data_IF_582098187133
#
_entry.id   IF_582098187133
#
_cell.length_a   1.000
_cell.length_b   1.000
_cell.length_c   1.000
_cell.angle_alpha   90.00
_cell.angle_beta   90.00
_cell.angle_gamma   90.00
#
_symmetry.space_group_name_H-M   'P 1'
#
loop_
_entity.id
_entity.type
_entity.pdbx_description
1 polymer ?
#
# COMPACT_ATOMS: atom_id res chain seq x y z
N UNK A 1 -6.33 9.92 -19.23
CA UNK A 1 -6.14 10.51 -17.78
C UNK A 1 -7.12 9.29 -17.06
N UNK A 2 -7.02 8.73 -16.04
CA UNK A 2 -8.05 7.71 -14.73
C UNK A 2 -7.36 7.66 -13.59
N UNK A 3 -8.26 8.11 -12.89
CA UNK A 3 -8.11 8.64 -11.39
C UNK A 3 -8.60 7.43 -10.85
N UNK A 4 -7.69 6.52 -9.50
CA UNK A 4 -8.13 5.65 -8.74
C UNK A 4 -8.03 6.14 -7.17
N UNK A 5 -8.43 5.33 -6.02
CA UNK A 5 -8.72 4.94 -4.82
C UNK A 5 -8.57 4.23 -4.28
N UNK A 6 -7.40 3.58 -3.49
CA UNK A 6 -7.06 2.72 -2.45
C UNK A 6 -7.15 2.95 -1.09
N UNK A 7 -8.46 1.74 -0.22
CA UNK A 7 -8.26 1.99 0.93
C UNK A 7 -7.89 0.41 1.64
N UNK A 8 -6.93 0.05 2.60
CA UNK A 8 -6.36 -0.73 3.29
C UNK A 8 -6.09 -0.58 5.27
N UNK A 9 -6.71 -1.27 5.08
CA UNK A 9 -6.73 -1.69 7.07
C UNK A 9 -6.27 -3.41 7.54
N UNK A 10 -5.31 -3.04 8.45
CA UNK A 10 -4.84 -4.30 9.29
C UNK A 10 -4.89 -4.19 10.74
N UNK A 11 -5.47 -5.04 11.48
CA UNK A 11 -4.47 -4.81 12.51
C UNK A 11 -3.17 -5.27 13.34
N UNK A 12 -3.17 -4.66 14.19
CA UNK A 12 -1.80 -4.29 14.94
C UNK A 12 -1.56 -5.95 16.08
N UNK A 13 -0.96 -6.61 15.73
CA UNK A 13 -0.50 -7.57 16.41
C UNK A 13 0.69 -8.00 16.68
N UNK A 14 0.85 -9.00 17.80
CA UNK A 14 2.10 -9.33 18.55
C UNK A 14 2.87 -10.61 17.68
N UNK A 15 4.08 -10.84 17.56
CA UNK A 15 4.70 -11.42 16.52
C UNK A 15 4.70 -11.55 15.51
N UNK A 16 4.58 -10.48 15.33
CA UNK A 16 4.58 -10.55 13.07
C UNK A 16 5.45 -8.85 12.93
N UNK A 17 6.51 -9.07 12.09
CA UNK A 17 7.27 -7.88 11.43
C UNK A 17 6.20 -7.14 10.71
N UNK A 18 6.52 -5.25 11.05
CA UNK A 18 5.71 -4.33 11.05
C UNK A 18 6.19 -4.32 9.30
N UNK A 19 5.49 -4.30 8.32
CA UNK A 19 6.35 -3.82 6.78
C UNK A 19 4.98 -3.14 6.24
N UNK A 20 5.58 -1.25 5.82
CA UNK A 20 4.65 -0.91 5.27
C UNK A 20 5.44 0.15 4.10
N UNK A 21 4.60 -0.17 2.96
CA UNK A 21 5.43 0.55 2.00
C UNK A 21 7.14 0.04 1.52
N UNK A 22 7.07 -1.20 1.95
CA UNK A 22 8.05 -1.96 1.64
C UNK A 22 9.19 -2.08 2.52
N UNK A 23 9.11 -1.40 3.61
CA UNK A 23 10.12 -1.34 4.65
C UNK A 23 9.53 -1.67 6.09
N UNK A 24 10.95 -2.56 6.66
CA UNK A 24 10.62 -3.12 7.97
C UNK A 24 11.06 -2.15 9.06
N UNK A 25 9.55 -1.92 9.70
CA UNK A 25 9.56 -0.71 10.94
C UNK A 25 9.96 -1.48 11.97
N UNK A 26 11.06 -0.70 12.75
CA UNK A 26 11.25 -1.21 13.86
C UNK A 26 10.40 -1.17 15.07
N UNK A 27 9.24 -2.46 15.68
CA UNK A 27 8.45 -1.68 16.55
C UNK A 27 7.91 -3.28 17.26
N UNK A 28 7.59 -3.29 18.48
CA UNK A 28 6.86 -4.11 19.14
C UNK A 28 5.44 -5.29 18.26
N UNK A 29 5.13 -4.45 17.58
CA UNK A 29 4.07 -5.60 16.72
C UNK A 29 3.83 -5.01 15.34
N UNK A 30 3.43 -5.84 14.50
CA UNK A 30 3.25 -5.86 13.16
C UNK A 30 1.41 -5.59 12.36
N UNK A 31 1.58 -6.36 11.30
CA UNK A 31 0.26 -6.02 11.23
C UNK A 31 -0.41 -7.54 10.60
N UNK A 32 -1.43 -7.75 10.92
CA UNK A 32 -2.05 -9.25 10.90
C UNK A 32 -2.13 -9.40 9.27
N UNK A 33 -2.37 -10.19 8.46
CA UNK A 33 -2.90 -10.71 7.30
C UNK A 33 -2.11 -11.67 6.72
N UNK A 34 -2.85 -11.99 5.47
CA UNK A 34 -2.69 -13.69 4.26
C UNK A 34 -1.20 -13.27 3.98
N UNK A 35 -0.84 -12.28 3.64
CA UNK A 35 0.91 -11.82 2.81
C UNK A 35 1.91 -11.09 3.93
N UNK A 36 2.15 -10.06 3.56
CA UNK A 36 3.22 -9.13 4.32
C UNK A 36 2.30 -8.82 5.42
N UNK A 37 1.20 -8.06 4.77
CA UNK A 37 0.21 -7.22 5.03
C UNK A 37 0.18 -5.94 5.37
N UNK A 38 1.20 -5.55 4.34
CA UNK A 38 1.72 -4.22 3.83
C UNK A 38 0.57 -3.23 3.82
N UNK A 39 0.03 -2.38 4.61
CA UNK A 39 -1.59 -1.81 4.26
C UNK A 39 -1.34 -0.83 3.19
N UNK A 40 -0.12 -0.29 2.85
CA UNK A 40 0.36 0.69 2.22
C UNK A 40 0.48 0.63 0.32
N UNK A 41 1.36 -0.48 0.31
CA UNK A 41 0.97 -1.21 -0.65
C UNK A 41 0.10 -1.46 -1.39
N UNK A 42 -1.28 -2.24 -0.27
CA UNK A 42 -2.26 -2.58 -0.82
C UNK A 42 -2.96 -1.42 -1.21
N UNK A 43 -3.19 -0.57 -0.36
CA UNK A 43 -3.96 0.80 -0.85
C UNK A 43 -2.95 1.16 -2.15
N UNK A 44 -2.06 1.18 -2.47
CA UNK A 44 -1.90 1.72 -4.02
C UNK A 44 -2.08 1.04 -4.68
N UNK A 45 -1.61 -0.98 -4.35
CA UNK A 45 -2.33 -1.36 -5.44
C UNK A 45 -3.99 -1.23 -5.29
N UNK A 46 -5.05 -1.31 -4.87
CA UNK A 46 -5.94 -1.18 -4.87
C UNK A 46 -6.34 0.04 -5.74
N UNK A 47 -5.78 1.44 -5.27
CA UNK A 47 -6.49 2.41 -6.80
C UNK A 47 -5.25 2.38 -7.68
N UNK A 48 -4.36 1.80 -8.23
CA UNK A 48 -4.40 1.35 -9.50
C UNK A 48 -5.59 0.75 -10.08
N UNK A 49 -5.73 -0.88 -9.77
CA UNK A 49 -7.03 -1.52 -10.24
C UNK A 49 -8.24 -0.57 -10.16
N UNK A 50 -8.46 -0.24 -9.18
CA UNK A 50 -10.05 0.68 -9.63
C UNK A 50 -9.79 1.77 -10.77
N UNK A 51 -8.21 2.40 -10.71
CA UNK A 51 -8.48 3.36 -12.20
C UNK A 51 -8.70 2.76 -13.13
N UNK A 52 -8.03 1.59 -13.44
CA UNK A 52 -7.80 0.84 -14.81
C UNK A 52 -9.17 -0.57 -14.95
N UNK A 53 -9.86 0.36 -14.15
CA UNK A 53 -11.57 -0.86 -14.04
C UNK A 53 -11.06 -2.52 -14.02
N UNK A 54 -10.19 -3.03 -13.03
CA UNK A 54 -9.51 -3.69 -12.89
C UNK A 54 -10.20 -4.89 -11.66
N UNK A 55 -11.00 -3.81 -11.17
CA UNK A 55 -11.56 -4.53 -9.89
C UNK A 55 -10.51 -4.51 -8.23
N UNK A 56 -10.32 -5.29 -7.65
CA UNK A 56 -9.54 -5.20 -6.32
C UNK A 56 -8.31 -6.00 -6.21
N UNK A 57 -7.35 -6.22 -5.43
CA UNK A 57 -6.23 -7.23 -4.90
C UNK A 57 -6.80 -8.40 -4.07
N UNK A 58 -8.24 -8.31 -3.92
CA UNK A 58 -9.08 -9.58 -2.94
C UNK A 58 -9.54 -10.01 -4.28
N UNK A 59 -9.88 -9.90 -5.55
CA UNK A 59 -10.14 -10.13 -6.66
C UNK A 59 -8.65 -11.16 -7.35
N UNK A 60 -7.46 -10.31 -7.85
CA UNK A 60 -6.39 -10.59 -7.84
C UNK A 60 -5.49 -11.47 -7.35
N UNK A 61 -5.75 -11.35 -6.11
CA UNK A 61 -4.52 -12.49 -5.25
C UNK A 61 -5.46 -12.72 -3.95
N UNK A 62 -6.87 -13.23 -4.00
CA UNK A 62 -7.40 -13.94 -3.09
C UNK A 62 -6.64 -14.58 -1.96
N UNK A 63 -7.11 -14.15 -0.58
CA UNK A 63 -6.43 -14.29 0.51
C UNK A 63 -6.72 -15.82 1.12
N UNK A 64 -7.28 -16.87 0.51
CA UNK A 64 -7.70 -18.18 0.51
C UNK A 64 -6.90 -18.76 -0.54
N UNK A 65 -5.54 -18.28 -1.53
CA UNK A 65 -5.12 -18.63 -2.11
C UNK A 65 -3.81 -18.71 -1.72
N UNK A 66 -3.05 -20.40 -1.36
CA UNK A 66 -2.09 -20.74 -0.05
C UNK A 66 -0.40 -19.98 -1.04
N UNK A 67 -0.84 -20.01 -2.55
CA UNK A 67 0.35 -19.40 -3.34
C UNK A 67 0.69 -17.67 -3.08
N UNK A 68 -0.15 -16.91 -1.91
CA UNK A 68 0.09 -15.79 -1.48
C UNK A 68 0.25 -15.60 0.15
N UNK A 69 0.21 -16.83 0.61
CA UNK A 69 0.53 -16.69 1.93
C UNK A 69 2.20 -16.48 2.34
N UNK A 70 2.26 -15.33 3.16
CA UNK A 70 3.05 -14.86 2.99
C UNK A 70 3.82 -13.88 2.38
N UNK A 71 3.40 -13.72 1.25
CA UNK A 71 3.83 -12.95 0.08
C UNK A 71 4.60 -11.54 0.51
N UNK A 72 5.54 -10.79 -0.08
CA UNK A 72 6.15 -10.04 -0.43
C UNK A 72 5.29 -8.99 -1.18
N UNK A 73 4.65 -8.11 -0.80
CA UNK A 73 3.37 -7.19 -1.14
C UNK A 73 4.53 -6.22 -2.44
N UNK A 74 5.35 -6.12 -2.59
CA UNK A 74 6.42 -5.27 -3.36
C UNK A 74 5.80 -6.29 -4.70
N UNK A 75 6.08 -7.46 -4.47
CA UNK A 75 6.38 -8.61 -5.70
C UNK A 75 4.55 -8.39 -6.24
N UNK A 76 3.55 -8.65 -4.92
CA UNK A 76 2.61 -8.33 -5.88
C UNK A 76 1.88 -6.94 -6.45
N UNK A 77 2.43 -5.85 -6.04
CA UNK A 77 2.16 -4.22 -6.26
C UNK A 77 3.34 -4.58 -7.89
N UNK A 78 3.77 -4.75 -8.24
CA UNK A 78 4.42 -5.52 -9.52
C UNK A 78 3.92 -5.75 -10.54
N UNK A 79 2.95 -6.90 -10.16
CA UNK A 79 2.08 -7.80 -10.85
C UNK A 79 1.24 -6.91 -11.21
N UNK A 80 0.74 -5.95 -10.02
CA UNK A 80 -0.54 -5.16 -10.73
C UNK A 80 0.01 -3.99 -11.64
N UNK A 81 1.00 -3.70 -11.58
CA UNK A 81 1.46 -2.61 -12.52
C UNK A 81 1.35 -3.17 -13.68
N UNK A 82 1.94 -4.37 -13.83
CA UNK A 82 1.69 -5.14 -15.29
C UNK A 82 0.70 -5.40 -15.71
N UNK A 83 -0.63 -5.45 -15.04
CA UNK A 83 -2.03 -5.69 -15.18
C UNK A 83 -2.81 -4.31 -16.05
N UNK A 84 -2.03 -3.52 -14.90
CA UNK A 84 -2.20 -1.81 -15.71
C UNK A 84 -1.72 -1.68 -16.86
N UNK A 85 -0.81 -2.09 -17.12
CA UNK A 85 0.11 -1.62 -18.83
C UNK A 85 -0.74 -2.66 -19.45
N UNK A 86 -0.87 -3.61 -19.14
CA UNK A 86 -1.68 -5.04 -20.49
C UNK A 86 -3.07 -3.86 -20.57
N UNK A 87 -3.67 -3.35 -19.70
CA UNK A 87 -4.75 -2.49 -19.57
C UNK A 87 -4.58 -1.68 -20.99
N UNK A 88 -3.94 -0.67 -21.26
CA UNK A 88 -3.06 0.23 -21.99
C UNK A 88 -2.64 1.61 -21.19
N UNK A 89 -2.52 1.72 -19.76
CA UNK A 89 -2.20 2.61 -18.67
C UNK A 89 -0.63 2.39 -18.44
N UNK A 90 -0.67 3.51 -18.05
CA UNK A 90 0.90 4.03 -17.26
C UNK A 90 0.36 4.64 -15.88
N UNK A 91 0.86 4.70 -15.03
CA UNK A 91 1.27 5.48 -13.90
C UNK A 91 1.83 6.52 -14.21
N UNK A 92 0.93 7.63 -13.81
CA UNK A 92 0.99 9.17 -13.77
C UNK A 92 1.89 9.62 -12.23
N UNK A 93 1.27 9.46 -11.37
CA UNK A 93 2.04 10.22 -10.19
C UNK A 93 1.05 8.86 -8.94
N UNK A 94 0.96 9.24 -7.75
CA UNK A 94 0.61 8.59 -6.52
C UNK A 94 0.85 9.39 -5.16
N UNK A 95 -0.27 9.61 -4.82
CA UNK A 95 -0.24 10.50 -3.02
C UNK A 95 -1.07 9.41 -2.71
N UNK A 96 0.03 8.91 -1.52
CA UNK A 96 -0.63 8.37 -0.32
C UNK A 96 -0.47 8.28 1.31
N UNK A 97 -1.27 8.42 1.61
CA UNK A 97 -1.34 8.59 3.38
C UNK A 97 -1.70 7.16 4.54
N UNK A 98 -0.84 7.03 5.19
CA UNK A 98 -0.59 6.28 6.21
C UNK A 98 -1.25 7.00 7.57
N UNK A 99 -2.09 6.26 8.13
CA UNK A 99 -2.95 6.53 9.21
C UNK A 99 -2.43 5.75 10.32
N UNK A 100 -1.56 6.27 11.22
CA UNK A 100 -0.96 5.48 12.25
C UNK A 100 -0.92 6.37 13.84
N UNK A 101 -1.35 5.71 14.91
CA UNK A 101 -1.16 6.61 15.83
C UNK A 101 0.89 6.36 16.34
N UNK A 102 1.01 5.33 16.10
CA UNK A 102 2.37 5.17 16.52
C UNK A 102 2.71 3.31 15.75
N UNK A 103 3.99 3.35 15.14
CA UNK A 103 5.26 3.73 15.48
C UNK A 103 5.08 5.51 14.40
N UNK A 104 6.03 6.60 15.17
CA UNK A 104 6.57 7.27 13.65
C UNK A 104 7.01 6.90 12.62
N UNK A 105 6.56 6.99 11.74
CA UNK A 105 6.63 7.01 9.93
C UNK A 105 7.50 7.89 9.44
N UNK A 106 7.76 8.99 9.77
CA UNK A 106 8.46 9.89 9.40
C UNK A 106 10.44 9.07 8.74
N UNK A 107 10.91 9.12 9.69
CA UNK A 107 12.03 8.32 9.29
C UNK A 107 12.05 7.39 7.71
N UNK A 108 10.91 6.62 7.79
CA UNK A 108 10.90 5.54 6.93
C UNK A 108 10.38 6.24 5.28
N UNK A 109 9.69 7.22 5.23
CA UNK A 109 8.70 7.72 4.43
C UNK A 109 9.78 8.04 3.08
N UNK A 110 10.73 7.99 3.00
CA UNK A 110 11.57 8.52 2.01
C UNK A 110 11.62 7.59 0.81
N UNK A 111 12.35 6.12 2.00
CA UNK A 111 12.14 4.92 1.25
C UNK A 111 11.02 4.37 0.68
N UNK A 112 9.97 4.59 1.49
CA UNK A 112 8.75 3.77 1.09
C UNK A 112 8.09 4.02 -0.72
N UNK A 113 8.69 5.84 -0.60
CA UNK A 113 8.31 6.63 -1.84
C UNK A 113 9.20 5.83 -3.12
N UNK A 114 10.56 5.86 -2.54
CA UNK A 114 11.46 5.31 -3.35
C UNK A 114 10.96 3.44 -4.04
N UNK A 115 10.18 2.92 -2.66
CA UNK A 115 9.97 1.53 -3.59
C UNK A 115 8.78 1.52 -4.46
N UNK A 116 7.99 2.26 -4.02
CA UNK A 116 6.43 2.62 -4.66
C UNK A 116 7.27 2.82 -5.71
N UNK A 117 7.90 3.93 -6.20
CA UNK A 117 8.68 4.72 -7.64
C UNK A 117 9.44 3.50 -8.61
N UNK A 118 10.50 2.36 -7.64
CA UNK A 118 10.80 1.53 -9.11
C UNK A 118 9.28 0.53 -8.97
N UNK A 119 8.81 -0.03 -8.19
CA UNK A 119 7.89 -0.47 -8.55
C UNK A 119 6.58 -0.37 -9.36
N UNK A 120 6.32 0.76 -9.96
CA UNK A 120 5.34 1.42 -10.43
C UNK A 120 5.70 1.61 -11.73
N UNK A 121 7.62 1.90 -12.17
CA UNK A 121 8.86 2.41 -13.15
C UNK A 121 8.40 3.72 -12.99
N UNK A 122 8.20 4.76 -12.42
CA UNK A 122 8.20 5.98 -12.40
C UNK A 122 9.18 6.92 -11.48
N UNK A 123 9.60 7.91 -11.97
CA UNK A 123 10.79 8.91 -10.84
C UNK A 123 9.86 9.06 -9.95
N UNK A 124 11.12 9.12 -8.72
CA UNK A 124 10.59 9.33 -7.43
C UNK A 124 9.62 10.25 -7.13
N UNK A 125 9.80 11.76 -7.84
CA UNK A 125 8.76 12.96 -7.27
C UNK A 125 7.51 12.72 -7.85
N UNK A 126 7.35 11.28 -8.94
CA UNK A 126 5.75 10.80 -9.15
C UNK A 126 5.21 10.24 -7.74
N UNK A 127 6.00 10.09 -6.76
CA UNK A 127 5.25 9.58 -5.55
C UNK A 127 5.16 10.22 -4.39
N UNK A 128 4.06 10.66 -3.87
CA UNK A 128 3.94 11.62 -2.44
C UNK A 128 4.09 10.28 -1.29
N UNK A 129 4.13 10.23 -0.31
CA UNK A 129 3.30 9.20 0.52
C UNK A 129 4.19 10.11 2.32
N UNK A 130 2.90 10.26 2.93
CA UNK A 130 2.63 11.13 4.18
C UNK A 130 1.88 10.49 5.12
N UNK A 131 1.65 10.75 6.38
CA UNK A 131 1.40 10.00 7.61
C UNK A 131 0.73 10.94 8.55
N UNK A 132 -0.12 11.15 9.37
CA UNK A 132 -1.18 11.47 10.02
C UNK A 132 -1.57 10.63 11.21
N UNK A 133 -1.69 10.85 12.25
CA UNK A 133 -2.39 10.14 13.48
C UNK A 133 -4.04 11.01 13.24
N UNK A 134 -5.35 10.54 13.98
CA UNK A 134 -6.11 10.01 14.13
C UNK A 134 -6.41 10.94 15.51
N UNK A 135 -5.51 11.86 16.21
CA UNK A 135 -5.40 12.66 17.39
C UNK A 135 -5.79 11.71 18.56
N UNK A 136 -5.90 10.41 18.91
CA UNK A 136 -6.33 9.67 19.39
C UNK A 136 -7.06 8.64 19.62
N UNK A 137 -8.04 9.15 18.57
CA UNK A 137 -9.28 8.89 18.51
C UNK A 137 -9.31 7.52 16.91
N UNK A 138 -10.96 6.84 17.58
CA UNK A 138 -10.93 5.60 16.47
C UNK A 138 -9.84 4.34 16.63
N UNK A 139 -9.73 4.00 16.16
CA UNK A 139 -9.18 2.08 16.32
C UNK A 139 -7.72 2.88 15.95
N UNK A 140 -7.31 3.54 14.79
CA UNK A 140 -5.91 3.55 14.72
C UNK A 140 -5.77 4.36 15.87
N UNK A 141 -6.04 5.56 16.64
CA UNK A 141 -5.98 6.17 17.66
C UNK A 141 -5.92 5.70 18.99
N UNK A 142 -6.57 4.40 18.85
CA UNK A 142 -6.13 3.32 20.21
C UNK A 142 -4.67 2.56 20.15
N UNK A 143 -4.35 2.72 19.13
CA UNK A 143 -3.31 1.66 18.24
C UNK A 143 -3.69 0.03 18.16
N UNK A 144 -5.03 -0.09 17.63
CA UNK A 144 -5.81 -1.16 17.48
C UNK A 144 -5.12 -1.45 15.89
N UNK A 145 -5.11 -1.20 14.67
CA UNK A 145 -4.58 -1.05 13.58
C UNK A 145 -3.90 0.34 13.30
N UNK A 146 -3.74 -0.08 11.61
CA UNK A 146 -3.10 0.90 10.80
C UNK A 146 -3.53 1.39 9.56
N UNK A 147 -4.42 2.31 8.96
CA UNK A 147 -4.69 2.19 7.50
C UNK A 147 -4.02 2.92 6.34
N UNK A 148 -4.50 2.87 5.50
CA UNK A 148 -3.99 3.71 4.92
C UNK A 148 -4.90 3.92 3.55
N UNK A 149 -4.53 5.11 2.94
CA UNK A 149 -5.15 5.88 1.55
C UNK A 149 -4.22 5.72 0.35
N UNK A 150 -4.48 5.59 -0.49
CA UNK A 150 -4.08 5.93 -1.76
C UNK A 150 -4.78 6.21 -2.98
N UNK A 151 -4.56 7.47 -3.29
CA UNK A 151 -4.91 8.24 -4.48
C UNK A 151 -3.73 8.31 -5.74
N UNK A 152 -4.16 7.87 -7.52
CA UNK A 152 -3.22 7.43 -8.21
C UNK A 152 -3.71 8.13 -9.68
N UNK A 153 -3.40 8.52 -10.69
CA UNK A 153 -3.44 9.45 -11.79
C UNK A 153 -2.71 8.51 -12.60
N UNK A 154 -3.63 7.56 -13.41
CA UNK A 154 -3.34 6.97 -14.92
C UNK A 154 -3.16 7.75 -16.08
N UNK A 155 -2.75 7.26 -16.91
CA UNK A 155 -2.06 7.95 -18.36
C UNK A 155 -2.68 6.92 -19.47
N UNK A 156 -2.66 7.11 -20.64
CA UNK A 156 -3.20 6.40 -21.36
C UNK A 156 -1.52 5.88 -21.98
N UNK A 157 -1.23 5.40 -22.72
CA UNK A 157 -0.07 4.63 -23.47
C UNK A 157 -0.17 4.47 -25.23
#
# INVERSE_FOLDING_TARGET
MRIGHGYDVHRLTENRDLIVGGVKIDYERGLLGHSDADVLLHAVADALLGAAALGDIGGMFPDTDARFKGADSRVLLRQVVAAVRDRGYAVGNIDATIIAQRPKMKPYIAQMAQNIAADCGVAPDCVNVKATTEEGLGFTGAGEGISAHAVCLLEEV
#
